data_IF_926707569769
#
_entry.id   IF_926707569769
#
_cell.length_a   1.000
_cell.length_b   1.000
_cell.length_c   1.000
_cell.angle_alpha   90.00
_cell.angle_beta   90.00
_cell.angle_gamma   90.00
#
_symmetry.space_group_name_H-M   'P 1'
#
loop_
_entity.id
_entity.type
_entity.pdbx_description
1 polymer ?
#
# COMPACT_ATOMS: atom_id res chain seq x y z
N UNK A 1 29.30 13.09 90.71
CA UNK A 1 29.58 13.29 89.28
C UNK A 1 28.77 12.17 88.89
N UNK A 2 28.46 11.03 89.93
CA UNK A 2 28.04 9.78 89.33
C UNK A 2 26.47 10.15 89.07
N UNK A 3 25.66 10.74 89.86
CA UNK A 3 23.96 10.76 89.85
C UNK A 3 23.77 11.30 88.67
N UNK A 4 24.78 12.22 87.75
CA UNK A 4 24.48 13.45 86.76
C UNK A 4 24.62 12.20 85.23
N UNK A 5 25.24 11.43 85.36
CA UNK A 5 25.83 10.05 84.87
C UNK A 5 24.40 9.67 84.79
N UNK A 6 23.85 8.76 85.53
CA UNK A 6 22.82 7.92 85.69
C UNK A 6 21.03 8.68 85.42
N UNK A 7 20.91 10.08 85.47
CA UNK A 7 20.13 10.93 85.03
C UNK A 7 19.64 11.20 83.62
N UNK A 8 21.52 11.31 82.96
CA UNK A 8 21.65 10.96 81.50
C UNK A 8 21.14 10.09 80.81
N UNK A 9 21.62 8.85 81.53
CA UNK A 9 21.77 7.50 80.60
C UNK A 9 20.24 7.14 81.26
N UNK A 10 19.25 7.55 81.94
CA UNK A 10 17.94 7.29 82.43
C UNK A 10 17.01 7.63 81.26
N UNK A 11 17.30 9.45 81.24
CA UNK A 11 16.74 10.43 79.91
C UNK A 11 16.64 9.68 78.42
N UNK A 12 18.22 9.16 78.27
CA UNK A 12 18.32 8.94 76.97
C UNK A 12 17.41 7.35 76.24
N UNK A 13 17.39 6.89 77.69
CA UNK A 13 17.08 5.13 77.83
C UNK A 13 14.97 5.04 77.42
N UNK A 14 14.44 6.69 78.57
CA UNK A 14 13.33 7.13 78.06
C UNK A 14 13.48 7.57 76.99
N UNK A 15 13.96 8.46 76.13
CA UNK A 15 13.69 9.00 75.11
C UNK A 15 13.82 8.16 73.95
N UNK A 16 14.63 6.70 73.72
CA UNK A 16 14.90 5.48 73.09
C UNK A 16 13.67 4.53 73.39
N UNK A 17 13.22 4.55 74.04
CA UNK A 17 11.74 4.15 74.58
C UNK A 17 10.19 4.68 74.29
N UNK A 18 10.49 5.79 74.20
CA UNK A 18 9.30 6.46 73.69
C UNK A 18 9.63 6.65 72.43
N UNK A 19 10.67 7.07 71.40
CA UNK A 19 10.95 6.81 69.97
C UNK A 19 10.97 5.53 69.53
N UNK A 20 10.89 3.99 70.39
CA UNK A 20 10.70 3.40 69.85
C UNK A 20 8.80 2.66 70.15
N UNK A 21 8.13 3.26 71.55
CA UNK A 21 6.99 2.96 71.40
C UNK A 21 6.08 4.11 70.59
N UNK A 22 6.69 5.11 69.76
CA UNK A 22 5.81 5.83 69.03
C UNK A 22 6.39 5.61 67.73
N UNK A 23 6.57 5.01 67.23
CA UNK A 23 6.75 4.22 66.02
C UNK A 23 5.43 3.80 65.38
N UNK A 24 4.86 3.79 64.13
CA UNK A 24 3.57 3.75 64.16
C UNK A 24 4.07 2.45 63.17
N UNK A 25 2.98 0.98 63.72
CA UNK A 25 3.87 -0.31 62.95
C UNK A 25 3.80 -0.37 61.98
N UNK A 26 3.85 0.95 60.85
CA UNK A 26 4.06 0.98 59.63
C UNK A 26 5.83 1.51 59.61
N UNK A 27 6.19 1.95 60.33
CA UNK A 27 7.84 3.04 60.05
C UNK A 27 8.73 1.78 60.20
N UNK A 28 8.89 0.77 59.98
CA UNK A 28 9.90 -0.19 60.58
C UNK A 28 10.73 -0.54 58.95
N UNK A 29 12.07 -0.13 59.00
CA UNK A 29 13.17 -0.61 57.94
C UNK A 29 12.33 -1.94 57.41
N UNK A 30 11.95 -2.86 57.83
CA UNK A 30 11.20 -4.21 57.15
C UNK A 30 10.55 -3.87 56.64
N UNK A 31 9.43 -3.54 56.54
CA UNK A 31 8.59 -3.50 56.26
C UNK A 31 8.45 -2.66 55.17
N UNK A 32 9.11 -1.35 54.78
CA UNK A 32 9.46 -0.69 53.81
C UNK A 32 10.12 -1.16 53.07
N UNK A 33 11.17 -2.40 53.46
CA UNK A 33 11.69 -3.03 52.04
C UNK A 33 10.62 -3.55 51.53
N UNK A 34 9.86 -4.50 52.26
CA UNK A 34 8.90 -5.67 51.71
C UNK A 34 7.66 -4.79 50.94
N UNK A 35 7.37 -3.46 50.96
CA UNK A 35 6.51 -2.60 50.15
C UNK A 35 6.97 -2.09 49.15
N UNK A 36 8.29 -2.03 48.76
CA UNK A 36 9.19 -1.78 47.70
C UNK A 36 9.32 -2.91 47.07
N UNK A 37 9.63 -4.36 47.61
CA UNK A 37 9.92 -5.10 46.77
C UNK A 37 8.39 -5.02 46.01
N UNK A 38 7.49 -5.31 46.57
CA UNK A 38 5.90 -5.41 46.43
C UNK A 38 5.51 -4.65 45.02
N UNK A 39 6.09 -3.11 45.02
CA UNK A 39 6.29 -2.15 44.25
C UNK A 39 6.92 -2.84 42.92
N UNK A 40 8.03 -2.88 43.00
CA UNK A 40 8.78 -3.15 41.98
C UNK A 40 8.36 -4.79 41.45
N UNK A 41 7.48 -5.30 41.85
CA UNK A 41 7.08 -6.78 41.13
C UNK A 41 6.01 -6.26 40.68
N UNK A 42 5.16 -5.29 40.83
CA UNK A 42 3.77 -5.02 40.56
C UNK A 42 4.27 -4.33 38.81
N UNK A 43 5.44 -3.20 39.23
CA UNK A 43 5.82 -2.66 38.31
C UNK A 43 6.42 -2.92 36.81
N UNK A 44 7.06 -4.27 37.37
CA UNK A 44 7.35 -4.99 36.44
C UNK A 44 6.41 -6.19 35.73
N UNK A 45 5.23 -6.54 36.47
CA UNK A 45 4.03 -7.32 35.89
C UNK A 45 3.40 -6.07 34.66
N UNK A 46 3.25 -4.95 35.56
CA UNK A 46 2.68 -3.99 34.32
C UNK A 46 3.28 -4.06 33.12
N UNK A 47 4.34 -3.51 33.49
CA UNK A 47 5.54 -3.19 32.15
C UNK A 47 5.50 -4.48 31.05
N UNK A 48 5.83 -5.76 32.01
CA UNK A 48 5.72 -6.92 30.98
C UNK A 48 4.41 -7.00 30.27
N UNK A 49 3.18 -6.65 30.61
CA UNK A 49 1.75 -6.49 29.82
C UNK A 49 1.77 -5.42 28.85
N UNK A 50 2.37 -4.35 29.15
CA UNK A 50 2.39 -3.29 28.47
C UNK A 50 3.52 -3.57 27.48
N UNK A 51 4.46 -4.33 27.41
CA UNK A 51 5.51 -3.99 26.47
C UNK A 51 5.20 -5.47 25.47
N UNK A 52 4.03 -6.52 26.08
CA UNK A 52 3.11 -7.40 25.51
C UNK A 52 2.36 -6.98 24.30
N UNK A 53 1.78 -5.79 24.70
CA UNK A 53 1.08 -5.26 24.00
C UNK A 53 1.86 -4.67 22.32
N UNK A 54 2.56 -3.82 22.95
CA UNK A 54 3.45 -2.67 21.80
C UNK A 54 4.18 -4.07 20.85
N UNK A 55 4.38 -4.93 21.42
CA UNK A 55 5.36 -6.38 20.57
C UNK A 55 4.33 -7.13 19.64
N UNK A 56 3.37 -7.06 20.11
CA UNK A 56 1.72 -7.37 18.84
C UNK A 56 1.81 -6.47 18.27
N UNK A 57 1.69 -5.03 18.18
CA UNK A 57 1.53 -4.27 17.28
C UNK A 57 2.59 -4.01 16.31
N UNK A 58 3.83 -4.28 16.46
CA UNK A 58 4.91 -4.05 15.81
C UNK A 58 5.01 -5.54 15.07
N UNK A 59 4.40 -6.67 15.39
CA UNK A 59 4.82 -8.23 14.28
C UNK A 59 3.66 -8.04 13.30
N UNK A 60 2.75 -6.97 13.77
CA UNK A 60 1.13 -6.50 12.70
C UNK A 60 2.36 -5.92 11.84
N UNK A 61 2.59 -4.79 11.87
CA UNK A 61 3.68 -3.34 10.91
C UNK A 61 4.68 -4.53 9.93
N UNK A 62 5.02 -5.61 10.87
CA UNK A 62 6.46 -6.02 10.20
C UNK A 62 5.72 -7.03 8.90
N UNK A 63 4.48 -7.55 9.10
CA UNK A 63 3.91 -8.18 8.78
C UNK A 63 3.51 -7.91 7.26
N UNK A 64 2.88 -6.39 7.60
CA UNK A 64 2.24 -5.47 6.54
C UNK A 64 3.59 -5.49 5.44
N UNK A 65 4.37 -4.77 6.13
CA UNK A 65 5.71 -4.51 5.27
C UNK A 65 5.80 -5.98 4.78
N UNK A 66 6.36 -6.84 4.62
CA UNK A 66 6.65 -8.13 4.25
C UNK A 66 5.48 -8.38 3.08
N UNK A 67 4.22 -8.34 3.32
CA UNK A 67 2.71 -8.66 2.39
C UNK A 67 3.08 -7.81 1.43
N UNK A 68 3.95 -6.52 1.73
CA UNK A 68 3.93 -5.18 0.62
C UNK A 68 5.33 -5.45 -0.27
N UNK A 69 6.31 -6.09 0.55
CA UNK A 69 7.37 -6.86 -0.35
C UNK A 69 7.03 -8.11 -1.15
N UNK A 70 6.29 -8.85 -0.76
CA UNK A 70 5.74 -10.11 -1.48
C UNK A 70 4.80 -9.50 -2.76
N UNK A 71 3.80 -8.89 -2.82
CA UNK A 71 3.12 -7.97 -3.72
C UNK A 71 3.98 -7.50 -4.87
N UNK A 72 4.74 -6.62 -4.24
CA UNK A 72 5.90 -6.22 -5.32
C UNK A 72 6.71 -7.11 -5.75
N UNK A 73 6.83 -8.30 -5.06
CA UNK A 73 8.07 -9.54 -6.14
C UNK A 73 7.24 -9.82 -6.66
N UNK A 74 5.75 -10.23 -5.91
CA UNK A 74 5.09 -10.71 -7.68
C UNK A 74 4.23 -9.92 -8.42
N UNK A 75 4.28 -8.67 -8.55
CA UNK A 75 4.19 -7.77 -9.64
C UNK A 75 5.24 -7.81 -10.55
N UNK A 76 6.91 -7.66 -9.71
CA UNK A 76 7.66 -7.84 -10.35
C UNK A 76 8.44 -8.78 -11.32
N UNK A 77 7.89 -9.86 -10.50
CA UNK A 77 8.79 -11.59 -10.81
C UNK A 77 7.46 -12.01 -12.28
N UNK A 78 6.04 -11.39 -12.57
CA UNK A 78 5.14 -11.39 -12.87
C UNK A 78 4.94 -13.91 -12.66
N UNK A 79 5.36 -13.77 -11.28
CA UNK A 79 5.11 -15.16 -10.54
C UNK A 79 4.14 -15.24 -9.42
N UNK A 80 3.35 -16.03 -9.76
CA UNK A 80 1.61 -16.38 -8.55
C UNK A 80 2.93 -16.47 -7.41
N UNK A 81 2.78 -16.06 -6.32
CA UNK A 81 2.75 -15.92 -4.86
C UNK A 81 1.35 -15.96 -4.17
N UNK A 82 0.21 -16.15 -5.02
CA UNK A 82 -0.94 -16.37 -4.03
C UNK A 82 -1.67 -17.04 -2.70
N UNK A 83 -0.93 -17.83 -2.59
CA UNK A 83 -0.54 -19.67 -1.95
C UNK A 83 0.39 -18.63 -0.15
N UNK A 84 1.08 -17.92 -0.60
CA UNK A 84 1.88 -16.84 0.16
C UNK A 84 1.60 -16.08 0.72
N UNK A 85 0.54 -14.97 -0.10
CA UNK A 85 -0.03 -13.83 0.04
C UNK A 85 -1.29 -14.18 1.17
N UNK A 86 -1.73 -15.49 0.75
CA UNK A 86 -3.42 -15.74 1.63
C UNK A 86 -2.53 -15.92 2.92
N UNK A 87 -1.39 -16.87 3.00
CA UNK A 87 -1.01 -17.24 4.59
C UNK A 87 -0.54 -16.05 5.06
N UNK A 88 0.10 -15.19 4.85
CA UNK A 88 -0.04 -13.96 5.40
C UNK A 88 -0.41 -13.34 5.66
N UNK A 89 -1.64 -12.72 5.38
CA UNK A 89 -2.96 -12.56 5.47
C UNK A 89 -3.82 -13.36 6.40
N UNK A 90 -3.42 -14.47 6.68
CA UNK A 90 -4.23 -15.15 7.51
C UNK A 90 -3.18 -14.92 8.78
N UNK A 91 -2.13 -14.70 8.89
CA UNK A 91 -1.17 -14.50 10.09
C UNK A 91 -1.33 -13.15 10.74
N UNK A 92 -1.71 -11.70 9.60
CA UNK A 92 -1.95 -11.11 9.91
C UNK A 92 -3.20 -10.96 10.64
N UNK A 93 -4.11 -11.22 10.50
CA UNK A 93 -5.46 -11.59 11.13
C UNK A 93 -5.58 -12.26 12.49
N UNK A 94 -4.37 -13.06 12.88
CA UNK A 94 -4.43 -14.02 13.48
C UNK A 94 -3.76 -13.46 14.79
N UNK A 95 -2.68 -12.21 14.31
CA UNK A 95 -1.78 -11.57 15.03
C UNK A 95 -3.10 -10.57 15.42
N UNK A 96 -4.01 -9.95 14.56
CA UNK A 96 -5.04 -8.92 15.33
C UNK A 96 -5.97 -9.11 15.81
N UNK A 97 -6.88 -10.60 16.00
CA UNK A 97 -7.19 -10.84 16.61
C UNK A 97 -6.50 -11.26 17.52
N UNK A 98 -5.43 -12.18 17.96
CA UNK A 98 -4.71 -12.08 19.71
C UNK A 98 -4.63 -10.57 20.21
N UNK A 99 -4.22 -9.65 19.72
CA UNK A 99 -4.05 -8.49 20.10
C UNK A 99 -5.51 -7.70 20.73
N UNK A 100 -6.43 -8.24 20.61
CA UNK A 100 -8.22 -7.91 20.77
C UNK A 100 -8.37 -8.76 22.28
N UNK A 101 -7.81 -9.93 21.63
CA UNK A 101 -8.16 -10.88 22.92
C UNK A 101 -7.47 -10.68 24.00
N UNK A 102 -6.08 -10.13 24.01
CA UNK A 102 -4.77 -10.04 24.90
C UNK A 102 -5.22 -8.79 25.63
N UNK A 103 -5.96 -8.00 25.04
CA UNK A 103 -6.01 -6.53 25.80
C UNK A 103 -6.86 -6.25 27.17
N UNK A 104 -7.80 -7.42 27.04
CA UNK A 104 -8.74 -6.86 28.50
C UNK A 104 -7.85 -7.32 29.51
N UNK A 105 -6.93 -8.52 29.45
CA UNK A 105 -6.14 -9.01 29.98
C UNK A 105 -4.88 -7.70 30.45
N UNK A 106 -4.17 -7.27 29.40
CA UNK A 106 -3.30 -6.39 29.86
C UNK A 106 -3.75 -5.15 30.67
N UNK A 107 -4.90 -4.77 30.33
CA UNK A 107 -5.23 -3.36 30.93
C UNK A 107 -5.92 -3.69 32.44
N UNK A 108 -6.57 -4.95 32.16
CA UNK A 108 -6.51 -5.36 34.21
C UNK A 108 -5.11 -5.17 35.09
N UNK A 109 -4.39 -6.11 34.24
CA UNK A 109 -3.12 -6.22 35.36
C UNK A 109 -2.30 -4.60 35.31
N UNK A 110 -2.32 -3.46 34.01
CA UNK A 110 -1.79 -2.39 34.22
C UNK A 110 -2.56 -1.73 35.44
N UNK A 111 -4.05 -1.50 35.14
CA UNK A 111 -4.63 -0.63 35.71
C UNK A 111 -4.55 -0.97 37.48
N UNK A 112 -4.81 -2.39 37.85
CA UNK A 112 -4.60 -2.63 39.28
C UNK A 112 -3.58 -3.17 39.73
N UNK A 113 -2.33 -3.38 39.08
CA UNK A 113 -1.12 -2.98 39.39
C UNK A 113 -0.50 -1.72 39.70
N UNK A 114 -1.11 -0.58 38.63
CA UNK A 114 -0.70 1.19 38.93
C UNK A 114 -1.72 1.42 39.96
N UNK A 115 -2.65 0.88 40.35
CA UNK A 115 -3.35 1.58 41.41
C UNK A 115 -2.85 0.95 43.16
N UNK A 116 -2.13 -0.01 43.18
CA UNK A 116 -1.52 -0.79 44.02
C UNK A 116 -0.36 0.01 44.26
N UNK A 117 0.42 0.06 43.58
CA UNK A 117 1.50 1.10 43.54
C UNK A 117 1.45 2.70 44.06
N UNK A 118 0.40 3.14 43.78
CA UNK A 118 0.02 4.01 43.93
C UNK A 118 -0.11 3.99 45.82
N UNK A 119 -1.22 3.39 45.94
CA UNK A 119 -1.30 2.99 47.65
C UNK A 119 -0.48 2.93 48.05
N UNK A 120 0.49 1.75 47.59
CA UNK A 120 2.07 1.35 48.23
C UNK A 120 2.85 3.15 48.42
N UNK A 121 2.85 4.11 47.52
CA UNK A 121 3.77 4.80 47.26
C UNK A 121 2.78 6.14 48.39
N UNK A 122 1.68 6.55 48.40
CA UNK A 122 1.08 6.82 49.78
C UNK A 122 1.09 6.48 51.62
N UNK A 123 1.31 5.13 51.16
CA UNK A 123 1.49 4.70 52.42
C UNK A 123 3.07 4.86 52.97
N UNK A 124 4.06 4.71 51.97
CA UNK A 124 5.63 4.85 52.06
C UNK A 124 5.77 6.34 52.60
N UNK A 125 4.77 7.26 52.03
CA UNK A 125 5.09 8.42 52.08
C UNK A 125 4.51 9.54 53.64
N UNK A 126 3.56 8.72 53.58
CA UNK A 126 2.71 9.39 54.73
C UNK A 126 2.46 8.74 56.15
N UNK A 127 2.94 7.63 56.29
CA UNK A 127 2.89 6.44 57.04
C UNK A 127 1.24 5.80 57.16
N UNK A 128 1.20 5.10 58.29
CA UNK A 128 -0.62 4.34 58.27
C UNK A 128 -0.47 3.80 58.92
N UNK A 129 -1.93 2.97 59.59
CA UNK A 129 -2.06 2.08 60.72
C UNK A 129 -2.04 0.64 60.09
N UNK A 130 -1.75 -0.51 61.30
CA UNK A 130 -1.48 -1.85 61.19
C UNK A 130 -2.07 -2.65 59.71
N UNK A 131 -3.89 -1.66 59.86
CA UNK A 131 -4.75 -2.39 58.83
C UNK A 131 -4.63 -1.86 57.47
N UNK A 132 -4.16 -0.72 57.52
CA UNK A 132 -3.72 -0.58 56.25
C UNK A 132 -2.68 -1.04 55.46
N UNK A 133 -1.90 -1.08 56.60
CA UNK A 133 -0.72 -2.44 55.98
C UNK A 133 -0.87 -3.61 55.83
N UNK A 134 -1.99 -4.58 56.29
CA UNK A 134 -2.05 -5.86 56.17
C UNK A 134 -3.03 -5.99 54.73
N UNK A 135 -4.04 -4.54 54.42
CA UNK A 135 -4.39 -4.41 53.64
C UNK A 135 -3.46 -4.40 52.09
N UNK A 136 -2.78 -3.62 52.45
CA UNK A 136 -2.09 -3.46 50.99
C UNK A 136 -1.18 -5.39 51.09
N UNK A 137 -0.57 -5.15 51.85
CA UNK A 137 0.21 -6.86 51.61
C UNK A 137 -0.54 -8.04 51.35
N UNK A 138 -2.14 -7.73 51.67
CA UNK A 138 -3.26 -9.27 51.34
C UNK A 138 -3.81 -8.67 49.67
N UNK A 139 -3.56 -7.69 49.60
CA UNK A 139 -3.65 -7.40 47.67
C UNK A 139 -2.38 -7.21 47.22
N UNK A 140 -1.29 -6.75 47.45
CA UNK A 140 -0.04 -7.23 46.95
C UNK A 140 0.27 -8.84 45.98
N UNK A 141 -0.03 -8.98 47.69
CA UNK A 141 0.55 -10.71 47.17
C UNK A 141 -0.95 -11.92 46.35
N UNK A 142 -2.13 -11.14 46.50
CA UNK A 142 -3.14 -11.65 45.62
C UNK A 142 -2.93 -11.16 44.33
N UNK A 143 -2.39 -9.78 44.34
CA UNK A 143 -2.45 -9.47 42.30
C UNK A 143 -1.58 -10.37 42.39
N UNK A 144 -0.31 -10.04 42.93
CA UNK A 144 0.87 -10.54 41.71
C UNK A 144 0.54 -12.56 41.82
N UNK A 145 -0.04 -12.98 42.59
CA UNK A 145 0.00 -14.48 42.52
C UNK A 145 -1.01 -14.70 41.92
N UNK A 146 -2.26 -13.67 41.32
CA UNK A 146 -3.68 -14.11 40.54
C UNK A 146 -2.82 -13.71 39.30
N UNK A 147 -2.06 -12.61 38.93
CA UNK A 147 -1.45 -12.14 38.08
C UNK A 147 -0.07 -13.39 36.70
N UNK A 148 0.29 -14.11 37.54
CA UNK A 148 1.61 -14.63 37.12
C UNK A 148 1.07 -15.76 36.11
N UNK A 149 -0.31 -16.35 36.17
CA UNK A 149 -0.63 -17.28 34.78
C UNK A 149 -1.12 -16.75 33.52
N UNK A 150 -1.95 -15.42 33.65
CA UNK A 150 -2.12 -14.43 32.97
C UNK A 150 -1.06 -13.58 32.23
N UNK A 151 0.47 -13.42 32.79
CA UNK A 151 1.31 -13.32 32.24
C UNK A 151 2.33 -14.26 31.37
N UNK A 152 2.12 -15.35 31.88
CA UNK A 152 3.01 -16.34 31.63
C UNK A 152 1.99 -16.68 30.36
N UNK A 153 0.36 -16.95 30.03
CA UNK A 153 0.11 -16.74 28.19
C UNK A 153 -0.15 -16.25 27.83
N UNK A 154 0.65 -14.55 27.90
CA UNK A 154 0.66 -13.71 27.25
C UNK A 154 1.85 -13.90 26.47
N UNK A 155 3.10 -14.40 27.69
CA UNK A 155 4.28 -14.58 26.99
C UNK A 155 4.60 -15.69 25.98
N UNK A 156 3.83 -16.68 26.22
CA UNK A 156 3.90 -18.07 25.23
C UNK A 156 3.14 -18.05 24.06
N UNK A 157 2.11 -17.20 24.12
CA UNK A 157 1.10 -16.92 23.24
C UNK A 157 1.96 -15.76 22.00
N UNK A 158 2.49 -14.88 22.54
CA UNK A 158 3.55 -14.19 21.46
C UNK A 158 4.53 -14.81 21.10
N UNK A 159 5.59 -15.36 21.85
CA UNK A 159 6.22 -16.59 21.34
C UNK A 159 5.76 -17.87 20.58
N UNK A 160 4.75 -18.03 19.92
CA UNK A 160 4.22 -18.34 19.57
C UNK A 160 4.27 -18.02 17.99
N UNK A 161 3.50 -16.81 18.19
CA UNK A 161 3.12 -15.68 16.83
C UNK A 161 4.35 -15.53 16.82
N UNK A 162 5.82 -14.96 17.37
CA UNK A 162 7.05 -14.48 16.65
C UNK A 162 7.40 -15.50 16.09
N UNK A 163 7.59 -16.92 16.18
CA UNK A 163 7.83 -18.17 15.81
C UNK A 163 7.52 -18.13 14.63
N UNK A 164 6.12 -18.29 14.21
CA UNK A 164 4.99 -18.01 12.60
C UNK A 164 6.19 -17.06 12.17
N UNK A 165 6.26 -15.19 12.46
CA UNK A 165 6.65 -14.37 11.85
C UNK A 165 8.19 -14.31 11.72
N UNK A 166 9.06 -14.88 12.39
CA UNK A 166 10.39 -15.33 12.27
C UNK A 166 10.44 -16.46 10.91
N UNK A 167 9.80 -17.55 10.80
CA UNK A 167 10.23 -18.22 9.83
C UNK A 167 9.72 -17.81 8.35
N UNK A 168 8.51 -16.60 8.44
CA UNK A 168 8.63 -15.85 6.87
C UNK A 168 9.47 -14.75 6.91
N UNK A 169 10.19 -14.47 8.01
CA UNK A 169 11.31 -13.29 7.75
C UNK A 169 12.25 -14.19 7.42
N UNK A 170 12.69 -15.22 7.31
CA UNK A 170 13.72 -16.14 6.62
C UNK A 170 13.30 -16.14 5.55
N UNK A 171 12.49 -17.01 5.43
CA UNK A 171 12.14 -16.65 3.83
C UNK A 171 11.98 -15.38 2.83
N UNK A 172 11.62 -14.51 3.30
CA UNK A 172 11.90 -12.88 2.80
C UNK A 172 13.24 -12.41 2.65
N UNK A 173 14.21 -13.23 3.80
CA UNK A 173 15.60 -12.84 3.68
C UNK A 173 15.81 -13.44 2.27
N UNK A 174 15.55 -14.67 2.44
CA UNK A 174 16.10 -15.56 1.15
C UNK A 174 15.85 -15.06 -0.02
N UNK A 175 14.92 -14.40 -0.09
CA UNK A 175 14.71 -13.72 -1.44
C UNK A 175 15.20 -12.11 -1.39
N UNK A 176 16.21 -11.63 -0.98
CA UNK A 176 16.96 -10.75 -0.81
C UNK A 176 16.24 -9.22 -0.05
N UNK A 177 14.73 -9.72 0.65
CA UNK A 177 14.42 -8.67 1.30
C UNK A 177 14.92 -7.84 2.38
N UNK A 178 15.48 -6.41 2.78
CA UNK A 178 15.69 -6.12 4.17
C UNK A 178 14.73 -6.02 4.81
N UNK A 179 14.75 -6.77 6.19
CA UNK A 179 14.17 -6.25 7.08
C UNK A 179 14.61 -4.75 7.46
N UNK A 180 12.87 -4.76 7.63
CA UNK A 180 13.19 -3.27 8.94
C UNK A 180 13.88 -3.39 9.83
N UNK A 181 15.12 -2.17 9.83
CA UNK A 181 15.53 -1.52 10.95
C UNK A 181 14.58 -1.01 12.04
N UNK A 182 13.49 -1.82 12.86
CA UNK A 182 12.93 -1.39 14.18
C UNK A 182 14.38 -0.79 15.75
N UNK A 183 13.73 0.27 15.89
CA UNK A 183 14.76 1.04 16.68
C UNK A 183 15.41 0.02 18.05
N UNK A 184 16.75 0.53 18.33
CA UNK A 184 17.53 0.11 19.13
C UNK A 184 16.96 -0.60 20.79
N UNK A 185 15.53 -0.27 20.96
CA UNK A 185 15.00 -0.22 22.59
C UNK A 185 14.12 -1.75 22.61
N UNK A 186 14.06 -2.43 21.49
CA UNK A 186 13.40 -3.31 21.32
C UNK A 186 14.15 -4.45 21.33
N UNK A 187 14.63 -5.76 22.20
CA UNK A 187 15.23 -6.85 21.81
C UNK A 187 14.49 -7.99 21.03
N UNK A 188 14.04 -7.21 20.09
CA UNK A 188 13.62 -7.98 18.54
C UNK A 188 14.56 -8.74 17.83
N UNK A 189 14.88 -9.56 18.12
CA UNK A 189 16.02 -10.62 17.54
C UNK A 189 14.95 -11.02 16.85
N UNK A 190 15.34 -10.97 15.37
CA UNK A 190 14.30 -11.88 14.18
C UNK A 190 15.60 -12.50 13.49
N UNK A 191 17.23 -12.52 14.23
CA UNK A 191 18.19 -13.78 13.53
C UNK A 191 17.60 -15.15 13.67
N UNK A 192 18.00 -16.11 13.11
CA UNK A 192 17.27 -17.48 12.73
C UNK A 192 17.84 -17.63 14.12
N UNK A 193 17.04 -18.67 14.53
CA UNK A 193 17.41 -19.45 15.85
C UNK A 193 18.06 -21.21 15.64
N UNK A 194 19.85 -20.28 15.37
CA UNK A 194 20.79 -21.52 14.89
C UNK A 194 21.91 -20.59 14.52
N UNK A 195 22.99 -21.21 14.75
CA UNK A 195 24.16 -20.33 14.21
C UNK A 195 23.59 -19.98 12.74
N UNK A 196 24.06 -18.70 12.83
CA UNK A 196 23.54 -17.91 11.40
C UNK A 196 24.79 -18.03 10.94
N UNK A 197 24.88 -18.98 10.07
CA UNK A 197 25.44 -19.35 9.13
C UNK A 197 25.77 -17.98 7.88
N UNK A 198 26.56 -17.37 8.07
CA UNK A 198 27.01 -16.11 7.25
C UNK A 198 27.61 -16.84 5.76
N UNK A 199 27.75 -18.27 5.83
CA UNK A 199 28.16 -18.86 4.82
C UNK A 199 27.40 -19.76 3.62
N UNK A 200 25.71 -19.62 4.45
CA UNK A 200 24.72 -20.29 3.81
C UNK A 200 24.29 -18.97 3.24
N UNK A 201 24.53 -17.67 3.14
CA UNK A 201 23.91 -17.23 1.93
C UNK A 201 23.96 -18.25 0.36
N UNK A 202 22.93 -18.67 0.15
CA UNK A 202 22.43 -19.34 -0.89
C UNK A 202 22.35 -18.12 -1.33
N UNK A 203 23.79 -17.83 -1.85
CA UNK A 203 24.43 -16.76 -3.37
C UNK A 203 23.42 -16.54 -3.93
N UNK A 204 22.15 -15.67 -4.70
CA UNK A 204 21.30 -16.22 -5.33
C UNK A 204 22.25 -16.14 -6.39
N UNK A 205 22.27 -17.36 -7.32
CA UNK A 205 23.20 -17.43 -8.43
C UNK A 205 22.51 -17.00 -9.48
N UNK A 206 22.35 -15.72 -9.93
CA UNK A 206 21.42 -15.34 -11.29
C UNK A 206 22.14 -16.46 -12.50
N UNK A 207 20.75 -16.76 -13.07
CA UNK A 207 21.24 -17.85 -14.30
C UNK A 207 21.67 -16.88 -15.26
N UNK A 208 22.39 -17.48 -16.26
CA UNK A 208 22.76 -16.74 -17.75
C UNK A 208 21.39 -16.33 -18.21
N UNK A 209 20.50 -16.98 -18.57
CA UNK A 209 19.61 -16.63 -18.76
C UNK A 209 18.31 -15.74 -18.01
N UNK A 210 18.96 -14.76 -17.04
CA UNK A 210 18.26 -13.93 -15.98
C UNK A 210 17.35 -13.52 -16.27
N UNK A 211 16.02 -13.68 -15.79
CA UNK A 211 14.57 -13.26 -15.96
C UNK A 211 14.57 -11.71 -15.88
N UNK A 212 13.71 -11.00 -16.14
CA UNK A 212 13.72 -9.14 -15.77
C UNK A 212 13.26 -9.42 -14.32
N UNK A 213 12.55 -10.34 -13.78
CA UNK A 213 12.42 -10.72 -11.94
C UNK A 213 13.46 -10.89 -11.44
N UNK A 214 14.44 -11.71 -12.02
CA UNK A 214 15.60 -12.20 -11.31
C UNK A 214 16.62 -10.78 -11.40
N UNK A 215 16.78 -10.13 -11.98
CA UNK A 215 17.24 -9.15 -12.27
C UNK A 215 17.27 -7.49 -11.24
N UNK A 216 15.61 -7.76 -10.90
CA UNK A 216 15.28 -6.63 -10.02
C UNK A 216 15.57 -7.21 -8.66
N UNK A 217 15.52 -8.58 -8.51
CA UNK A 217 15.74 -8.76 -6.93
C UNK A 217 17.42 -9.11 -6.91
N UNK A 218 17.71 -9.32 -7.54
CA UNK A 218 19.49 -9.06 -7.32
C UNK A 218 19.89 -7.63 -7.03
N UNK A 219 19.55 -6.38 -8.10
CA UNK A 219 20.35 -5.18 -8.56
C UNK A 219 19.34 -4.34 -7.84
N UNK A 220 18.00 -4.74 -7.17
CA UNK A 220 17.07 -3.28 -6.39
C UNK A 220 17.24 -4.36 -4.81
N UNK A 221 16.66 -5.39 -4.59
CA UNK A 221 16.35 -5.59 -3.49
C UNK A 221 17.65 -6.26 -2.59
N UNK A 222 18.41 -6.45 -3.33
CA UNK A 222 20.11 -7.49 -2.26
C UNK A 222 20.80 -6.03 -1.67
N UNK A 223 20.81 -6.19 -0.41
CA UNK A 223 21.81 -5.33 -0.16
C UNK A 223 23.54 -5.57 -0.39
N UNK A 224 23.64 -6.66 -0.52
CA UNK A 224 25.01 -7.39 -0.91
C UNK A 224 24.54 -8.12 -2.46
N UNK A 225 25.46 -7.69 -3.62
CA UNK A 225 25.43 -7.64 -4.83
C UNK A 225 25.87 -9.78 -4.41
N UNK A 226 25.17 -10.78 -5.17
CA UNK A 226 26.05 -12.35 -5.25
C UNK A 226 26.88 -11.77 -5.99
N UNK A 227 28.58 -12.66 -6.44
CA UNK A 227 29.25 -12.42 -7.58
C UNK A 227 28.28 -12.81 -8.32
N UNK A 228 28.75 -11.66 -9.22
CA UNK A 228 28.25 -11.73 -10.77
C UNK A 228 29.20 -11.75 -11.79
N UNK A 229 29.07 -13.19 -12.60
CA UNK A 229 30.31 -13.33 -13.28
C UNK A 229 29.61 -12.09 -14.99
N UNK A 230 30.87 -12.13 -15.57
CA UNK A 230 30.98 -10.52 -16.72
C UNK A 230 29.92 -11.34 -17.94
N UNK A 231 29.75 -12.46 -18.13
CA UNK A 231 28.50 -13.05 -19.22
C UNK A 231 26.90 -13.20 -18.46
N UNK A 232 26.95 -13.03 -17.38
CA UNK A 232 25.84 -12.74 -16.25
C UNK A 232 25.11 -11.35 -16.36
N UNK A 233 26.47 -10.47 -15.81
CA UNK A 233 26.21 -8.95 -16.28
C UNK A 233 25.58 -8.17 -17.68
N UNK A 234 25.92 -9.16 -18.52
CA UNK A 234 26.06 -8.83 -20.21
C UNK A 234 24.59 -9.21 -20.60
N UNK A 235 24.38 -10.56 -19.91
CA UNK A 235 23.24 -11.37 -20.32
C UNK A 235 21.83 -10.17 -19.17
N UNK A 236 21.85 -9.90 -18.27
CA UNK A 236 20.86 -8.72 -17.91
C UNK A 236 21.19 -7.20 -18.51
N UNK A 237 22.15 -7.19 -18.66
CA UNK A 237 22.27 -5.82 -19.65
C UNK A 237 21.22 -5.96 -20.87
N UNK A 238 21.21 -7.35 -21.51
CA UNK A 238 20.54 -7.73 -22.91
C UNK A 238 18.98 -7.62 -22.99
N UNK A 239 19.04 -8.66 -21.40
CA UNK A 239 17.12 -8.49 -21.21
C UNK A 239 16.49 -7.26 -20.90
N UNK A 240 17.88 -6.34 -20.15
CA UNK A 240 16.97 -4.52 -19.92
C UNK A 240 16.92 -4.02 -21.00
N UNK A 241 17.67 -4.60 -22.49
CA UNK A 241 17.80 -3.55 -23.38
C UNK A 241 16.44 -3.87 -24.14
N UNK A 242 16.34 -5.21 -24.18
CA UNK A 242 15.05 -5.95 -24.71
C UNK A 242 13.82 -5.55 -24.25
N UNK A 243 13.55 -5.21 -22.84
CA UNK A 243 12.49 -4.92 -22.15
C UNK A 243 12.25 -3.71 -22.75
N UNK A 244 13.36 -2.53 -22.36
CA UNK A 244 13.22 -1.08 -23.13
C UNK A 244 12.58 -0.89 -24.48
N UNK A 245 13.29 -2.19 -25.21
CA UNK A 245 12.29 -2.09 -26.64
C UNK A 245 11.54 -2.51 -26.75
N UNK A 246 10.83 -3.51 -25.79
CA UNK A 246 9.18 -3.54 -25.85
C UNK A 246 8.67 -2.89 -25.38
N UNK A 247 9.03 -2.00 -24.26
CA UNK A 247 8.21 -0.88 -23.78
C UNK A 247 8.21 0.28 -24.98
N UNK A 248 9.04 0.73 -25.22
CA UNK A 248 9.12 1.66 -26.75
C UNK A 248 8.05 1.42 -27.78
N UNK A 249 8.28 0.48 -27.83
CA UNK A 249 7.13 -0.42 -29.41
C UNK A 249 5.58 -0.44 -28.62
N UNK A 250 5.42 -1.20 -27.69
CA UNK A 250 4.39 -0.62 -27.16
C UNK A 250 3.69 0.70 -26.59
N UNK A 251 4.26 1.67 -26.32
CA UNK A 251 4.56 3.48 -26.41
C UNK A 251 3.79 3.96 -27.78
N UNK A 252 4.84 3.25 -28.79
CA UNK A 252 4.44 3.52 -30.14
C UNK A 252 3.58 3.29 -30.52
N UNK A 253 3.32 1.68 -30.61
CA UNK A 253 1.73 1.53 -30.71
C UNK A 253 0.37 2.09 -30.48
N UNK A 254 0.99 2.14 -28.98
CA UNK A 254 -0.32 3.58 -28.33
C UNK A 254 -0.30 4.76 -28.68
N UNK A 255 0.51 5.43 -29.60
CA UNK A 255 0.66 6.66 -29.79
C UNK A 255 -0.28 6.53 -31.33
N UNK A 256 0.45 5.69 -32.30
CA UNK A 256 -0.53 5.19 -33.35
C UNK A 256 -1.69 5.08 -33.07
N UNK A 257 -2.49 4.50 -32.36
CA UNK A 257 -3.90 4.18 -32.35
C UNK A 257 -4.52 5.31 -31.85
N UNK A 258 -3.77 6.26 -30.74
CA UNK A 258 -4.44 7.67 -30.11
C UNK A 258 -5.14 8.36 -31.27
N UNK A 259 -3.40 8.20 -32.02
CA UNK A 259 -3.70 9.53 -33.12
C UNK A 259 -4.72 9.22 -34.52
N UNK A 260 -4.76 7.84 -34.63
CA UNK A 260 -5.33 7.03 -36.01
C UNK A 260 -6.76 7.25 -35.16
N UNK A 261 -7.63 7.65 -33.93
CA UNK A 261 -8.87 8.10 -33.20
C UNK A 261 -9.45 9.35 -33.75
N UNK A 262 -8.15 10.45 -33.19
CA UNK A 262 -8.68 11.40 -33.65
C UNK A 262 -8.56 12.22 -34.90
N UNK A 263 -8.00 11.17 -35.53
CA UNK A 263 -7.86 11.63 -37.26
C UNK A 263 -9.10 11.05 -37.86
N UNK A 264 -10.16 10.06 -37.47
CA UNK A 264 -11.21 9.52 -37.91
C UNK A 264 -12.23 9.93 -37.25
N UNK A 265 -12.02 10.66 -35.83
CA UNK A 265 -13.10 11.35 -35.29
C UNK A 265 -13.54 13.08 -35.89
N UNK A 266 -12.04 13.20 -36.21
CA UNK A 266 -12.27 14.47 -37.37
C UNK A 266 -12.88 14.30 -38.69
N UNK A 267 -12.60 13.40 -39.20
CA UNK A 267 -13.41 12.92 -40.39
C UNK A 267 -14.83 12.55 -40.29
N UNK A 268 -15.47 12.24 -38.78
CA UNK A 268 -16.82 11.93 -38.82
C UNK A 268 -17.71 13.72 -38.71
N UNK A 269 -16.61 14.30 -37.78
CA UNK A 269 -17.07 15.60 -37.82
C UNK A 269 -16.92 16.52 -38.94
N UNK A 270 -16.25 16.22 -39.84
CA UNK A 270 -16.41 16.48 -41.62
C UNK A 270 -17.47 16.23 -42.38
N UNK A 271 -18.00 15.05 -42.16
CA UNK A 271 -19.23 14.11 -42.52
C UNK A 271 -20.33 14.92 -42.01
N UNK A 272 -20.28 15.13 -40.52
CA UNK A 272 -21.62 15.61 -40.30
C UNK A 272 -21.58 17.43 -40.13
N UNK A 273 -20.61 17.60 -40.65
CA UNK A 273 -20.74 19.29 -40.92
C UNK A 273 -21.28 19.49 -42.75
N UNK A 274 -20.87 18.62 -43.46
CA UNK A 274 -21.00 18.32 -44.91
C UNK A 274 -22.64 18.20 -45.18
N UNK A 275 -22.90 16.72 -44.20
CA UNK A 275 -24.39 16.65 -44.06
C UNK A 275 -25.65 17.72 -43.66
N UNK A 276 -24.86 18.42 -42.66
CA UNK A 276 -25.87 20.00 -42.58
C UNK A 276 -26.03 20.70 -43.19
N UNK A 277 -24.48 20.88 -43.96
CA UNK A 277 -25.13 21.82 -45.21
C UNK A 277 -26.07 21.00 -46.19
N UNK A 278 -26.50 20.39 -46.45
CA UNK A 278 -27.04 19.63 -47.29
C UNK A 278 -28.88 19.66 -46.42
N UNK A 279 -28.80 19.87 -44.92
CA UNK A 279 -29.80 19.42 -44.23
C UNK A 279 -30.59 21.56 -43.95
N UNK A 280 -29.77 21.90 -44.39
CA UNK A 280 -30.07 23.56 -44.46
C UNK A 280 -31.48 23.70 -44.83
N UNK A 281 -32.12 22.94 -45.98
CA UNK A 281 -33.04 22.87 -46.69
C UNK A 281 -34.22 22.14 -46.03
N UNK A 282 -34.30 21.74 -44.99
CA UNK A 282 -35.27 20.68 -44.23
C UNK A 282 -35.99 21.58 -43.25
N UNK A 283 -37.22 20.89 -43.76
CA UNK A 283 -37.93 21.63 -42.08
C UNK A 283 -38.25 21.61 -41.07
N UNK A 284 -37.97 22.05 -40.09
CA UNK A 284 -37.78 21.24 -38.52
C UNK A 284 -38.78 20.02 -38.28
N UNK A 285 -38.67 19.31 -38.08
CA UNK A 285 -39.01 17.85 -37.92
C UNK A 285 -38.09 17.53 -36.50
N UNK A 286 -39.09 16.83 -36.01
CA UNK A 286 -38.62 15.71 -34.67
C UNK A 286 -37.38 15.03 -34.56
N UNK A 287 -37.50 14.67 -36.15
CA UNK A 287 -35.85 14.11 -36.63
C UNK A 287 -35.03 15.27 -36.53
N UNK A 288 -34.86 16.55 -37.02
CA UNK A 288 -34.30 17.82 -37.12
C UNK A 288 -34.08 18.10 -35.74
N UNK A 289 -34.40 17.90 -34.52
CA UNK A 289 -34.00 18.25 -33.16
C UNK A 289 -32.98 17.00 -32.85
N UNK A 290 -33.52 16.01 -33.39
CA UNK A 290 -32.73 14.72 -32.59
C UNK A 290 -31.26 14.83 -33.18
N UNK A 291 -31.02 15.45 -34.57
CA UNK A 291 -29.78 15.43 -35.27
C UNK A 291 -29.12 16.38 -34.50
N UNK A 292 -29.73 17.57 -34.36
CA UNK A 292 -28.69 18.61 -33.28
C UNK A 292 -28.49 18.03 -31.84
N UNK A 293 -29.14 17.64 -31.37
CA UNK A 293 -28.84 16.60 -29.51
C UNK A 293 -27.71 15.85 -30.28
N UNK A 294 -27.74 15.15 -31.14
CA UNK A 294 -26.59 14.13 -31.51
C UNK A 294 -25.66 14.60 -31.95
N UNK A 295 -25.70 15.72 -33.18
CA UNK A 295 -24.44 16.21 -32.96
C UNK A 295 -23.60 17.18 -32.00
N UNK A 296 -24.33 17.78 -31.10
CA UNK A 296 -23.69 18.42 -29.90
C UNK A 296 -23.33 17.49 -28.74
N UNK A 297 -23.61 16.32 -29.15
CA UNK A 297 -23.05 15.10 -27.97
C UNK A 297 -21.69 14.85 -29.03
N UNK A 298 -21.79 14.72 -30.29
CA UNK A 298 -20.63 14.14 -30.81
C UNK A 298 -19.34 15.14 -30.93
N UNK A 299 -19.40 16.41 -31.06
CA UNK A 299 -18.51 17.52 -30.32
C UNK A 299 -18.08 17.61 -29.19
N UNK A 300 -19.04 17.33 -28.08
CA UNK A 300 -18.47 16.84 -26.63
C UNK A 300 -17.11 16.15 -26.54
N UNK A 301 -17.91 14.96 -27.81
CA UNK A 301 -17.04 13.53 -27.13
C UNK A 301 -15.81 13.81 -27.44
N UNK A 302 -15.24 14.61 -29.02
CA UNK A 302 -14.55 14.50 -29.43
C UNK A 302 -13.68 15.65 -28.69
N UNK A 303 -14.25 17.17 -28.18
CA UNK A 303 -13.13 17.75 -27.41
C UNK A 303 -12.98 16.71 -25.90
N UNK A 304 -13.11 15.90 -25.78
CA UNK A 304 -13.08 15.00 -24.60
C UNK A 304 -11.85 14.39 -25.25
N UNK A 305 -12.01 13.70 -26.13
CA UNK A 305 -11.19 12.40 -26.60
C UNK A 305 -9.62 13.98 -27.21
N UNK A 306 -9.88 14.96 -27.60
CA UNK A 306 -8.74 15.88 -27.88
C UNK A 306 -8.13 16.41 -26.83
N UNK A 307 -8.77 16.37 -25.39
CA UNK A 307 -8.04 16.63 -24.08
C UNK A 307 -7.62 15.47 -23.67
N UNK A 308 -7.83 14.39 -23.72
CA UNK A 308 -7.53 13.07 -23.51
C UNK A 308 -5.78 12.99 -24.41
N UNK A 309 -6.27 12.69 -25.60
CA UNK A 309 -4.74 13.28 -26.24
C UNK A 309 -4.03 13.95 -25.56
N UNK A 310 -4.29 15.20 -25.52
CA UNK A 310 -3.39 16.78 -25.11
C UNK A 310 -2.53 15.95 -23.63
N UNK A 311 -3.19 15.66 -23.01
CA UNK A 311 -2.45 14.74 -21.64
C UNK A 311 -2.07 13.91 -22.01
N UNK A 312 -1.56 12.95 -22.51
CA UNK A 312 -0.58 11.79 -22.58
C UNK A 312 0.34 12.30 -23.95
N UNK A 313 -0.08 12.92 -24.56
CA UNK A 313 1.08 13.27 -25.71
C UNK A 313 2.57 14.01 -25.86
N UNK A 314 2.57 14.61 -24.14
CA UNK A 314 3.83 14.93 -23.71
C UNK A 314 4.60 13.68 -23.38
N UNK A 315 4.19 12.44 -23.05
CA UNK A 315 4.79 11.23 -22.57
C UNK A 315 5.32 10.48 -23.09
N UNK A 316 4.90 10.40 -24.06
CA UNK A 316 5.31 9.33 -25.83
C UNK A 316 6.67 9.84 -26.22
N UNK A 317 7.06 11.45 -26.72
CA UNK A 317 8.37 11.75 -26.57
C UNK A 317 9.75 11.56 -25.42
N UNK A 318 8.83 11.57 -23.71
CA UNK A 318 9.72 11.64 -23.00
C UNK A 318 9.75 9.85 -22.60
N UNK A 319 9.04 9.21 -22.66
CA UNK A 319 9.48 7.54 -22.78
C UNK A 319 10.23 7.37 -23.89
N UNK A 320 10.13 7.72 -25.21
CA UNK A 320 10.84 7.48 -25.93
C UNK A 320 12.60 7.93 -25.61
N UNK A 321 12.65 8.91 -25.37
CA UNK A 321 14.29 9.60 -24.74
C UNK A 321 14.47 8.97 -23.87
N UNK A 322 14.01 8.91 -22.64
CA UNK A 322 14.56 7.82 -21.66
C UNK A 322 14.73 6.49 -22.34
N UNK A 323 13.83 5.83 -22.39
CA UNK A 323 13.86 4.28 -23.12
C UNK A 323 15.12 4.18 -23.54
N UNK A 324 15.84 5.37 -24.34
CA UNK A 324 16.87 5.74 -25.66
C UNK A 324 17.78 5.78 -24.78
N UNK A 325 17.93 6.57 -23.48
CA UNK A 325 19.17 6.84 -23.03
C UNK A 325 19.35 5.39 -22.32
N UNK A 326 18.68 4.62 -21.65
CA UNK A 326 18.56 3.65 -20.80
C UNK A 326 19.40 2.29 -21.53
N UNK A 327 18.83 2.49 -22.57
CA UNK A 327 19.37 1.50 -23.94
C UNK A 327 20.75 1.39 -24.22
N UNK A 328 21.48 2.93 -24.29
CA UNK A 328 22.73 3.77 -24.94
C UNK A 328 23.76 3.07 -23.74
N UNK A 329 23.15 3.58 -22.19
CA UNK A 329 24.04 2.95 -21.10
C UNK A 329 24.17 1.44 -21.15
N UNK A 330 22.66 0.90 -21.01
CA UNK A 330 22.80 -0.21 -21.09
C UNK A 330 24.08 -1.07 -21.99
N UNK A 331 24.12 -0.21 -23.39
CA UNK A 331 24.98 -1.39 -24.19
C UNK A 331 26.25 -0.39 -24.01
N UNK A 332 26.83 0.26 -23.26
CA UNK A 332 27.93 0.93 -22.42
C UNK A 332 28.58 0.07 -21.80
N UNK A 333 27.69 -0.38 -20.44
CA UNK A 333 27.81 -1.29 -19.52
C UNK A 333 27.74 -2.63 -19.89
N UNK A 334 27.62 -3.73 -20.85
CA UNK A 334 27.69 -4.55 -21.55
C UNK A 334 29.24 -4.58 -22.25
N UNK A 335 29.55 -3.45 -22.63
CA UNK A 335 31.26 -3.37 -23.40
C UNK A 335 32.15 -3.49 -22.62
N UNK A 336 31.76 -2.95 -21.07
CA UNK A 336 33.06 -2.42 -19.77
C UNK A 336 33.28 -3.52 -19.50
N UNK A 337 34.79 -3.55 -19.12
CA UNK A 337 35.67 -4.61 -18.43
C UNK A 337 34.68 -4.21 -16.64
N UNK A 338 34.55 -5.19 -16.19
CA UNK A 338 33.82 -4.85 -14.93
C UNK A 338 33.14 -5.36 -13.90
N UNK A 339 32.39 -6.29 -14.56
CA UNK A 339 31.01 -6.76 -13.94
C UNK A 339 30.65 -6.23 -12.40
N UNK A 340 31.79 -6.55 -11.29
CA UNK A 340 31.81 -6.17 -9.99
C UNK A 340 32.21 -5.05 -10.21
N UNK A 341 32.35 -3.86 -10.58
CA UNK A 341 32.63 -2.04 -10.07
C UNK A 341 31.69 -1.63 -9.48
N UNK A 342 31.35 -1.37 -8.26
CA UNK A 342 30.37 -0.43 -7.95
C UNK A 342 29.62 0.51 -8.20
N UNK A 343 30.19 0.80 -9.09
CA UNK A 343 29.98 1.82 -10.57
C UNK A 343 28.76 1.42 -11.58
N UNK A 344 29.26 0.45 -12.00
CA UNK A 344 28.33 -0.49 -12.77
C UNK A 344 27.18 -1.02 -12.05
N UNK A 345 27.43 -1.16 -10.62
CA UNK A 345 25.93 -1.69 -10.45
C UNK A 345 24.92 -0.70 -9.99
N UNK A 346 25.85 0.47 -9.50
CA UNK A 346 24.69 1.51 -9.14
C UNK A 346 24.46 2.13 -10.03
N UNK A 347 24.97 2.05 -11.52
CA UNK A 347 24.60 2.59 -12.53
C UNK A 347 23.18 1.75 -13.29
N UNK A 348 23.07 0.63 -13.11
CA UNK A 348 21.89 -0.44 -13.09
C UNK A 348 21.22 -0.36 -12.85
N UNK A 349 20.93 -0.17 -11.16
CA UNK A 349 20.06 0.50 -9.89
C UNK A 349 19.59 1.71 -10.63
N UNK A 350 20.31 2.19 -10.71
CA UNK A 350 19.74 3.10 -11.22
C UNK A 350 18.15 3.60 -12.56
N UNK A 351 19.33 2.39 -13.62
CA UNK A 351 18.16 2.18 -14.97
C UNK A 351 17.34 1.49 -14.69
N UNK A 352 17.26 0.63 -13.63
CA UNK A 352 16.07 -0.14 -13.33
C UNK A 352 14.84 0.54 -12.50
N UNK A 353 15.68 1.83 -11.94
CA UNK A 353 14.42 2.89 -11.30
C UNK A 353 13.57 3.76 -12.35
N UNK A 354 14.73 3.82 -13.23
CA UNK A 354 13.95 4.61 -14.45
C UNK A 354 12.95 3.37 -15.57
N UNK A 355 13.63 2.69 -15.92
CA UNK A 355 12.64 1.76 -15.77
C UNK A 355 10.98 1.33 -15.43
N UNK A 356 11.09 1.27 -13.70
CA UNK A 356 10.09 1.00 -13.14
C UNK A 356 8.91 2.41 -13.14
N UNK A 357 9.62 3.77 -13.36
CA UNK A 357 9.26 4.99 -13.57
C UNK A 357 8.38 5.11 -14.79
N UNK A 358 9.02 4.51 -15.96
CA UNK A 358 8.45 4.83 -17.18
C UNK A 358 7.31 3.30 -17.10
N UNK A 359 7.17 2.23 -16.66
CA UNK A 359 6.27 0.97 -17.03
C UNK A 359 4.85 1.75 -16.27
N UNK A 360 5.31 2.88 -15.59
CA UNK A 360 4.01 3.44 -14.59
C UNK A 360 3.28 4.57 -15.56
N UNK A 361 4.01 5.44 -16.39
CA UNK A 361 4.07 6.18 -17.08
C UNK A 361 3.14 5.73 -18.07
N UNK A 362 3.55 4.50 -19.01
CA UNK A 362 3.08 3.49 -19.68
C UNK A 362 1.80 3.17 -19.10
N UNK A 363 1.46 2.97 -18.36
CA UNK A 363 0.51 2.34 -17.45
C UNK A 363 -0.78 3.59 -17.76
N UNK A 364 -0.36 4.76 -17.07
CA UNK A 364 -1.61 6.14 -17.77
C UNK A 364 -1.77 6.04 -18.88
N UNK A 365 -0.92 5.94 -20.14
CA UNK A 365 -1.47 5.80 -21.34
C UNK A 365 -2.39 4.99 -21.51
N UNK A 366 -2.08 3.88 -21.41
CA UNK A 366 -3.04 2.41 -21.60
C UNK A 366 -4.31 2.72 -21.10
N UNK A 367 -4.24 3.09 -19.41
CA UNK A 367 -5.92 3.64 -19.14
C UNK A 367 -6.35 5.00 -19.68
N UNK A 368 -5.59 6.04 -20.70
CA UNK A 368 -5.95 7.22 -21.07
C UNK A 368 -6.59 6.73 -22.30
N UNK A 369 -5.69 5.60 -23.32
CA UNK A 369 -6.15 4.81 -24.04
C UNK A 369 -7.37 4.16 -24.20
N UNK A 370 -7.90 3.68 -22.98
CA UNK A 370 -8.74 2.90 -23.13
C UNK A 370 -10.24 4.33 -23.20
N UNK A 371 -10.21 4.92 -22.36
CA UNK A 371 -11.26 6.08 -22.37
C UNK A 371 -11.31 6.80 -23.54
N UNK A 372 -10.28 6.76 -24.24
CA UNK A 372 -10.27 7.60 -25.69
C UNK A 372 -10.99 6.02 -26.64
N UNK A 373 -10.62 5.48 -26.23
CA UNK A 373 -11.64 4.34 -27.20
C UNK A 373 -12.66 4.18 -26.86
N UNK A 374 -13.10 4.20 -26.03
CA UNK A 374 -14.86 4.61 -25.23
C UNK A 374 -15.26 5.67 -25.91
N UNK A 375 -15.04 6.98 -25.35
CA UNK A 375 -15.14 8.28 -25.93
C UNK A 375 -15.41 8.24 -27.55
N UNK A 376 -14.35 7.22 -28.12
CA UNK A 376 -14.54 7.23 -29.48
C UNK A 376 -15.63 6.17 -30.22
N UNK A 377 -15.95 5.10 -29.85
CA UNK A 377 -17.32 4.48 -29.50
C UNK A 377 -18.72 4.69 -29.44
N UNK A 378 -18.65 6.06 -28.61
CA UNK A 378 -19.45 7.14 -28.26
C UNK A 378 -20.14 7.49 -29.14
N UNK A 379 -18.70 8.62 -29.68
CA UNK A 379 -19.11 9.27 -30.93
C UNK A 379 -19.41 8.48 -32.00
N UNK A 380 -18.73 7.07 -32.46
CA UNK A 380 -19.96 6.32 -33.44
C UNK A 380 -20.82 6.13 -33.55
N UNK A 381 -21.69 5.94 -32.42
CA UNK A 381 -22.76 5.55 -32.16
C UNK A 381 -23.81 7.26 -32.55
N UNK A 382 -23.33 8.50 -31.37
CA UNK A 382 -23.63 9.61 -32.06
C UNK A 382 -23.79 9.80 -33.97
N UNK A 383 -22.75 9.68 -34.32
CA UNK A 383 -22.61 9.88 -35.78
C UNK A 383 -23.67 8.80 -36.48
N UNK A 384 -23.92 7.96 -36.22
CA UNK A 384 -24.71 7.25 -37.11
C UNK A 384 -26.09 7.18 -36.69
N UNK A 385 -26.60 7.60 -35.21
CA UNK A 385 -27.79 8.04 -35.02
C UNK A 385 -28.08 9.25 -35.90
N UNK A 386 -27.25 10.46 -35.67
CA UNK A 386 -27.42 11.65 -36.64
C UNK A 386 -27.55 11.42 -38.21
N UNK A 387 -26.89 10.72 -38.47
CA UNK A 387 -27.22 10.01 -39.96
C UNK A 387 -28.72 9.44 -40.31
N UNK A 388 -28.70 8.75 -39.43
CA UNK A 388 -30.00 8.09 -39.46
C UNK A 388 -31.45 9.08 -39.34
N UNK A 389 -31.49 9.89 -38.29
CA UNK A 389 -32.63 11.21 -38.07
C UNK A 389 -32.83 11.90 -39.57
N UNK A 390 -31.25 12.42 -40.51
CA UNK A 390 -30.98 12.55 -40.97
C UNK A 390 -31.95 11.63 -42.61
N UNK A 391 -31.54 10.79 -42.56
CA UNK A 391 -32.12 9.87 -43.67
C UNK A 391 -33.63 9.84 -43.41
N UNK A 392 -34.16 9.56 -42.45
CA UNK A 392 -35.99 9.61 -42.15
C UNK A 392 -36.23 11.06 -42.73
N UNK A 393 -35.81 12.38 -42.07
CA UNK A 393 -36.30 13.48 -42.29
C UNK A 393 -35.89 13.79 -43.71
N UNK A 394 -35.40 13.31 -44.76
CA UNK A 394 -35.28 13.46 -45.79
C UNK A 394 -36.42 12.71 -46.87
N UNK A 395 -36.65 11.27 -46.28
CA UNK A 395 -37.95 10.50 -46.71
C UNK A 395 -39.00 11.04 -46.80
N UNK A 396 -39.45 12.03 -45.32
CA UNK A 396 -40.39 12.38 -44.53
C UNK A 396 -40.51 13.52 -45.79
N UNK A 397 -39.12 14.37 -46.08
CA UNK A 397 -39.65 15.45 -47.42
C UNK A 397 -40.21 15.17 -48.95
N UNK A 398 -39.72 13.80 -49.28
CA UNK A 398 -40.12 13.50 -50.11
C UNK A 398 -41.67 12.82 -50.34
N UNK A 399 -41.83 11.95 -49.54
CA UNK A 399 -43.10 11.60 -48.75
C UNK A 399 -43.78 12.67 -48.49
N UNK A 400 -44.07 13.52 -48.14
CA UNK A 400 -44.45 15.13 -47.98
C UNK A 400 -44.93 15.85 -49.75
N UNK A 401 -43.95 15.89 -50.39
CA UNK A 401 -43.80 16.26 -51.53
C UNK A 401 -44.61 15.64 -52.72
N UNK A 402 -44.43 14.30 -52.23
CA UNK A 402 -45.50 13.70 -53.03
C UNK A 402 -47.14 13.42 -52.75
N UNK A 403 -46.98 13.80 -51.71
CA UNK A 403 -48.45 13.94 -51.09
C UNK A 403 -49.02 15.29 -51.24
N UNK A 404 -48.25 16.27 -51.24
CA UNK A 404 -48.98 17.79 -51.27
C UNK A 404 -49.02 18.00 -53.13
N UNK A 405 -48.38 17.72 -53.95
CA UNK A 405 -48.05 17.16 -55.77
C UNK A 405 -48.48 16.54 -56.26
N UNK A 406 -48.56 15.13 -55.41
CA UNK A 406 -48.89 13.87 -56.02
C UNK A 406 -50.75 13.87 -56.62
N UNK A 407 -51.68 14.76 -55.71
CA UNK A 407 -52.98 14.49 -55.41
C UNK A 407 -53.68 15.92 -56.49
N UNK A 408 -53.04 17.02 -56.27
CA UNK A 408 -53.80 18.14 -56.64
C UNK A 408 -53.41 18.52 -58.58
N UNK A 409 -52.43 17.96 -59.00
CA UNK A 409 -52.05 18.38 -60.34
C UNK A 409 -53.27 16.87 -61.09
N UNK A 410 -53.38 15.79 -60.35
CA UNK A 410 -54.19 14.78 -60.91
C UNK A 410 -55.82 15.25 -60.59
N UNK A 411 -56.19 15.68 -59.59
CA UNK A 411 -57.24 16.69 -59.51
C UNK A 411 -57.93 17.84 -59.93
N UNK A 412 -56.93 18.46 -60.48
CA UNK A 412 -57.23 19.22 -61.78
C UNK A 412 -56.76 19.21 -62.81
N UNK A 413 -56.48 18.29 -63.08
CA UNK A 413 -56.52 17.17 -64.64
C UNK A 413 -58.04 16.09 -64.78
N UNK A 414 -58.26 15.55 -63.49
CA UNK A 414 -59.72 14.99 -63.58
C UNK A 414 -60.38 16.13 -63.69
N UNK A 415 -60.93 17.69 -63.10
CA UNK A 415 -61.66 18.46 -62.89
C UNK A 415 -61.64 19.00 -64.15
N UNK A 416 -60.79 19.35 -64.82
CA UNK A 416 -60.42 19.65 -66.33
C UNK A 416 -60.91 18.70 -67.22
N UNK A 417 -60.65 17.31 -66.91
CA UNK A 417 -61.78 16.34 -68.08
C UNK A 417 -63.11 16.00 -67.73
N UNK A 418 -62.97 16.59 -66.65
CA UNK A 418 -64.54 15.82 -66.42
C UNK A 418 -65.79 17.39 -66.82
N UNK A 419 -65.03 18.74 -67.22
CA UNK A 419 -65.51 19.67 -67.76
C UNK A 419 -65.61 19.76 -69.40
N UNK A 420 -64.98 18.54 -69.86
CA UNK A 420 -65.20 18.61 -71.27
C UNK A 420 -65.87 17.66 -71.97
N UNK A 421 -67.02 16.99 -70.85
CA UNK A 421 -67.71 16.33 -70.87
C UNK A 421 -69.09 16.99 -70.97
#
# INVERSE_FOLDING_TARGET
MEVLILAKALVFFTILSVRHATAEPGDTPEVKEELIKFKNELRKNSLHARENMTRRKMLIEILDLMIEWLNELAFSTRKSLEKKSAQFTELNKNITTSLRVVYAKVKQIHTESDSLILEIDEFLKNGGNEDALSSIRYKARNLLSRDKAPLEELRKSYNELLTKVRKFAVYAINRGFRLPEFGQNYDFDLSPMGPYNENEHNHYVMSLGATIGEIFLVFVYCKNLPPISKEQMMASCDTLINLSRELMRDANYKKTFATGILEEVKALEEHIKAIEGRSNNLKDTIYMNRFHEEKKELIKEKNMMDELYRSISPDFPTVKIALGEVILELDKLATTDGANNPLHISAIRNILKVIKTIESIIKNIYLTCSKLSESYNSAKVHFSTAKSCLTESQKDLEEDGMQTYGLKPIAIVLVLLAIKV
#
